data_IF_750342906822
#
_entry.id   IF_750342906822
#
_cell.length_a   1.000
_cell.length_b   1.000
_cell.length_c   1.000
_cell.angle_alpha   90.00
_cell.angle_beta   90.00
_cell.angle_gamma   90.00
#
_symmetry.space_group_name_H-M   'P 1'
#
loop_
_entity.id
_entity.type
_entity.pdbx_description
1 polymer ?
#
# COMPACT_ATOMS: atom_id res chain seq x y z
N UNK A 1 -23.43 24.72 -15.34
CA UNK A 1 -23.43 23.62 -14.86
C UNK A 1 -24.25 22.91 -14.15
N UNK A 2 -25.20 21.96 -14.73
CA UNK A 2 -26.43 21.53 -14.48
C UNK A 2 -25.86 20.70 -13.08
N UNK A 3 -26.39 20.96 -11.80
CA UNK A 3 -26.39 19.97 -10.92
C UNK A 3 -27.59 18.85 -11.16
N UNK A 4 -27.25 18.02 -11.68
CA UNK A 4 -28.40 16.68 -11.81
C UNK A 4 -28.75 16.31 -10.60
N UNK A 5 -30.27 17.24 -9.69
CA UNK A 5 -31.07 16.93 -8.69
C UNK A 5 -31.15 15.00 -9.10
N UNK A 6 -30.67 14.29 -8.08
CA UNK A 6 -31.18 12.62 -8.19
C UNK A 6 -32.15 12.59 -7.78
N UNK A 7 -33.28 12.86 -8.18
CA UNK A 7 -34.50 12.47 -7.80
C UNK A 7 -34.83 11.15 -7.07
N UNK A 8 -34.95 11.30 -5.33
CA UNK A 8 -34.86 10.14 -4.27
C UNK A 8 -36.28 10.20 -4.05
N UNK A 9 -37.40 10.35 -5.39
CA UNK A 9 -38.98 10.33 -4.74
C UNK A 9 -39.52 9.25 -5.01
N UNK A 10 -39.10 8.29 -4.79
CA UNK A 10 -39.65 6.94 -5.19
C UNK A 10 -38.56 5.76 -5.10
N UNK A 11 -37.93 5.73 -4.19
CA UNK A 11 -37.01 4.37 -3.55
C UNK A 11 -37.81 3.64 -2.89
N UNK A 12 -38.49 2.22 -3.38
CA UNK A 12 -39.46 1.07 -2.92
C UNK A 12 -38.90 1.22 -1.49
N UNK A 13 -39.76 0.35 -0.98
CA UNK A 13 -39.42 -0.05 0.73
C UNK A 13 -38.77 -1.26 1.17
N UNK A 14 -38.04 -1.67 0.30
CA UNK A 14 -36.43 -1.97 0.33
C UNK A 14 -35.23 -1.55 0.35
N UNK A 15 -35.29 -0.44 -0.82
CA UNK A 15 -34.09 0.19 -1.03
C UNK A 15 -34.41 1.55 0.36
N UNK A 16 -35.12 1.99 0.86
CA UNK A 16 -35.53 2.58 1.80
C UNK A 16 -34.44 2.04 3.22
N UNK A 17 -34.94 1.08 3.40
CA UNK A 17 -34.28 -0.15 4.44
C UNK A 17 -32.89 -0.30 4.36
N UNK A 18 -32.22 -0.42 3.32
CA UNK A 18 -30.80 -0.76 2.88
C UNK A 18 -29.90 0.85 3.03
N UNK A 19 -30.79 2.29 2.74
CA UNK A 19 -31.01 3.22 3.11
C UNK A 19 -30.24 3.63 4.96
N UNK A 20 -31.16 3.24 5.20
CA UNK A 20 -31.25 3.16 6.81
C UNK A 20 -30.14 2.28 7.30
N UNK A 21 -29.66 1.45 6.90
CA UNK A 21 -28.84 0.43 7.33
C UNK A 21 -27.24 0.68 7.03
N UNK A 22 -27.21 1.75 6.34
CA UNK A 22 -25.60 2.17 5.91
C UNK A 22 -25.11 3.13 7.37
N UNK A 23 -24.00 2.68 7.89
CA UNK A 23 -23.42 2.94 9.05
C UNK A 23 -21.31 3.55 8.24
N UNK A 24 -21.35 4.32 8.53
CA UNK A 24 -20.04 4.93 8.69
C UNK A 24 -19.08 4.02 9.52
N UNK A 25 -19.43 3.27 10.56
CA UNK A 25 -18.47 3.13 11.58
C UNK A 25 -17.57 2.32 10.85
N UNK A 26 -18.08 1.03 10.28
CA UNK A 26 -17.57 -0.03 9.50
C UNK A 26 -16.13 0.59 8.42
N UNK A 27 -16.60 1.42 7.99
CA UNK A 27 -15.34 2.09 6.70
C UNK A 27 -14.80 2.55 7.39
N UNK A 28 -15.43 3.74 8.42
CA UNK A 28 -14.16 4.27 9.83
C UNK A 28 -13.21 3.45 10.53
N UNK A 29 -13.71 2.27 10.98
CA UNK A 29 -12.62 0.99 11.63
C UNK A 29 -11.96 0.72 10.65
N UNK A 30 -12.29 0.63 9.43
CA UNK A 30 -11.62 0.20 8.17
C UNK A 30 -10.16 0.87 8.11
N UNK A 31 -10.45 2.19 8.13
CA UNK A 31 -9.62 3.09 7.65
C UNK A 31 -8.33 3.61 8.85
N UNK A 32 -9.21 3.36 9.99
CA UNK A 32 -7.98 3.56 11.10
C UNK A 32 -7.32 2.17 11.23
N UNK A 33 -7.70 1.00 11.07
CA UNK A 33 -6.91 0.16 11.05
C UNK A 33 -6.03 -0.06 9.88
N UNK A 34 -6.25 0.72 8.89
CA UNK A 34 -4.93 0.49 7.55
C UNK A 34 -4.02 1.86 7.83
N UNK A 35 -4.45 2.71 8.47
CA UNK A 35 -3.82 3.36 8.71
C UNK A 35 -2.35 3.40 9.70
N UNK A 36 -2.43 2.57 10.02
CA UNK A 36 -1.18 2.31 11.01
C UNK A 36 -0.42 0.74 9.89
N UNK A 37 -1.24 0.40 8.67
CA UNK A 37 -0.30 -0.71 8.19
C UNK A 37 0.56 0.30 6.68
N UNK A 38 1.26 -0.07 6.53
CA UNK A 38 2.21 -0.25 5.45
C UNK A 38 2.01 -0.92 4.05
N UNK A 39 1.09 -1.25 3.20
CA UNK A 39 0.61 -2.48 2.65
C UNK A 39 1.38 -2.07 1.36
N UNK A 40 2.77 -2.58 1.39
CA UNK A 40 3.83 -3.37 0.35
C UNK A 40 3.60 -4.76 0.07
N UNK A 41 3.39 -4.69 -1.34
CA UNK A 41 3.09 -6.13 -1.74
C UNK A 41 4.33 -6.99 -1.57
N UNK A 42 3.37 -7.79 -0.76
CA UNK A 42 4.32 -9.24 -0.45
C UNK A 42 5.09 -9.18 0.99
N UNK A 43 4.66 -8.03 2.01
CA UNK A 43 4.95 -7.95 3.56
C UNK A 43 3.92 -8.39 3.92
N UNK A 44 3.92 -8.67 5.65
CA UNK A 44 3.41 -8.79 6.95
C UNK A 44 2.01 -7.99 6.39
N UNK A 45 2.31 -6.65 6.78
CA UNK A 45 1.13 -5.64 6.20
C UNK A 45 0.19 -5.71 5.51
N UNK A 46 0.72 -6.21 4.65
CA UNK A 46 -0.24 -6.42 3.51
C UNK A 46 -1.24 -7.84 3.75
N UNK A 47 -0.57 -9.07 4.32
CA UNK A 47 -0.66 -10.11 4.97
C UNK A 47 -2.27 -9.68 5.25
N UNK A 48 -1.70 -8.50 6.88
CA UNK A 48 -2.39 -8.45 8.40
C UNK A 48 -3.66 -7.50 7.43
N UNK A 49 -3.68 -6.55 6.49
CA UNK A 49 -4.66 -6.23 6.15
C UNK A 49 -5.88 -7.10 4.85
N UNK A 50 -5.00 -8.50 4.30
CA UNK A 50 -6.19 -9.21 3.69
C UNK A 50 -6.94 -9.63 5.01
N UNK A 51 -6.12 -10.49 5.37
CA UNK A 51 -6.56 -10.88 6.87
C UNK A 51 -8.25 -9.99 7.64
N UNK A 52 -7.70 -8.66 7.86
CA UNK A 52 -8.94 -8.04 8.51
C UNK A 52 -9.81 -8.09 7.43
N UNK A 53 -9.66 -8.01 6.20
CA UNK A 53 -11.01 -7.98 5.15
C UNK A 53 -11.68 -9.26 5.13
N UNK A 54 -10.91 -10.19 5.49
CA UNK A 54 -11.12 -12.09 5.30
C UNK A 54 -11.89 -11.85 6.57
N UNK A 55 -11.54 -11.51 7.69
CA UNK A 55 -12.91 -11.57 8.83
C UNK A 55 -13.87 -10.81 8.91
N UNK A 56 -13.92 -9.62 8.51
CA UNK A 56 -15.28 -8.70 8.24
C UNK A 56 -15.99 -9.06 7.17
N UNK A 57 -15.39 -9.84 6.22
CA UNK A 57 -16.14 -10.83 5.49
C UNK A 57 -17.24 -11.95 6.08
N UNK A 58 -16.00 -12.28 7.05
CA UNK A 58 -16.66 -13.88 7.50
C UNK A 58 -17.73 -13.13 8.74
N UNK A 59 -17.78 -12.28 9.09
CA UNK A 59 -18.15 -11.78 10.36
C UNK A 59 -20.09 -11.02 9.49
N UNK A 60 -19.84 -11.14 8.72
CA UNK A 60 -21.10 -10.34 8.22
C UNK A 60 -21.45 -11.57 7.20
N UNK A 61 -21.08 -12.86 7.11
CA UNK A 61 -22.08 -13.67 6.50
C UNK A 61 -21.94 -13.61 4.90
N UNK A 62 -20.71 -12.91 4.56
CA UNK A 62 -20.21 -12.77 3.06
C UNK A 62 -19.40 -13.91 2.43
N UNK A 63 -19.85 -14.08 1.57
CA UNK A 63 -18.73 -15.57 1.03
C UNK A 63 -18.16 -15.06 0.34
N UNK A 64 -16.89 -15.18 0.40
CA UNK A 64 -15.43 -14.79 -0.91
C UNK A 64 -14.41 -15.83 -0.67
N UNK A 65 -13.59 -15.19 -1.49
CA UNK A 65 -12.38 -16.03 -2.06
C UNK A 65 -10.88 -15.44 -2.36
N UNK A 66 -10.19 -15.77 -1.62
CA UNK A 66 -8.68 -14.75 -1.08
C UNK A 66 -7.53 -15.94 -2.36
N UNK A 67 -7.34 -14.72 -3.29
CA UNK A 67 -6.02 -15.55 -4.37
C UNK A 67 -4.67 -14.63 -3.73
N UNK A 68 -3.96 -15.55 -3.68
CA UNK A 68 -2.23 -15.34 -3.30
C UNK A 68 -1.73 -15.90 -4.10
N UNK A 69 -1.77 -15.01 -5.40
CA UNK A 69 -0.89 -15.48 -6.83
C UNK A 69 0.56 -15.55 -6.31
N UNK A 70 1.37 -16.10 -6.89
CA UNK A 70 3.32 -16.19 -6.46
C UNK A 70 3.29 -15.03 -7.30
N UNK A 71 4.03 -13.43 -7.03
CA UNK A 71 4.90 -12.92 -7.64
C UNK A 71 6.10 -12.58 -7.50
N UNK A 72 6.84 -12.12 -8.61
CA UNK A 72 8.38 -11.76 -8.73
C UNK A 72 8.40 -10.41 -8.27
N UNK A 73 8.72 -10.03 -7.14
CA UNK A 73 8.68 -8.85 -7.13
C UNK A 73 10.28 -8.09 -6.38
N UNK A 74 10.70 -6.74 -6.61
CA UNK A 74 11.55 -6.07 -5.62
C UNK A 74 11.11 -5.65 -4.85
N UNK A 75 11.29 -5.93 -2.95
CA UNK A 75 11.37 -5.50 -2.02
C UNK A 75 12.63 -4.62 -1.96
N UNK A 76 12.73 -3.49 -1.53
CA UNK A 76 13.67 -1.96 -1.16
C UNK A 76 13.97 -2.42 0.29
N UNK A 77 15.21 -2.92 0.63
CA UNK A 77 15.83 -2.78 1.81
C UNK A 77 16.84 -1.38 2.06
N UNK A 78 17.75 -1.63 3.30
CA UNK A 78 18.31 -0.84 3.39
C UNK A 78 19.42 -0.46 2.95
N UNK A 79 20.13 0.68 2.30
CA UNK A 79 21.29 0.97 1.52
C UNK A 79 22.55 2.04 2.37
N UNK A 80 23.47 1.83 2.20
CA UNK A 80 24.11 2.76 2.97
C UNK A 80 25.79 3.25 1.71
N UNK A 81 25.95 4.48 1.97
CA UNK A 81 27.32 4.90 0.94
C UNK A 81 28.17 5.46 2.14
N UNK A 82 29.47 4.47 2.32
CA UNK A 82 30.43 5.51 3.48
C UNK A 82 31.83 6.03 2.17
N UNK A 83 32.45 6.66 2.45
CA UNK A 83 33.55 7.20 1.68
C UNK A 83 34.51 7.20 2.91
N UNK A 84 35.79 6.28 2.41
CA UNK A 84 36.70 5.73 3.12
C UNK A 84 37.46 6.85 2.98
N UNK A 85 38.05 7.10 4.48
CA UNK A 85 39.81 7.83 4.95
C UNK A 85 38.85 9.21 5.49
N UNK A 86 37.52 10.16 4.91
CA UNK A 86 37.15 11.13 5.45
C UNK A 86 35.41 11.07 5.46
N UNK A 87 35.02 12.24 6.45
CA UNK A 87 33.44 12.02 6.73
C UNK A 87 32.83 12.62 5.78
N UNK A 88 31.79 11.98 5.29
CA UNK A 88 31.21 12.45 4.17
C UNK A 88 29.70 12.18 4.49
N UNK A 89 28.81 12.86 4.54
CA UNK A 89 27.17 12.92 4.97
C UNK A 89 26.61 12.71 3.43
N UNK A 90 25.85 11.65 3.65
CA UNK A 90 25.35 11.01 2.10
C UNK A 90 24.07 11.67 2.23
N UNK A 91 23.37 12.38 1.50
CA UNK A 91 22.15 12.14 1.48
C UNK A 91 21.04 11.10 1.71
N UNK A 92 19.51 10.87 1.21
CA UNK A 92 19.16 9.51 1.56
C UNK A 92 19.86 8.84 0.08
N UNK A 93 19.85 7.41 0.63
CA UNK A 93 20.41 6.44 -0.15
C UNK A 93 18.99 5.47 -0.58
N UNK A 94 18.98 4.95 -1.44
CA UNK A 94 17.93 4.50 -2.02
C UNK A 94 18.34 3.35 -2.64
N UNK A 95 18.06 1.88 -2.57
CA UNK A 95 17.98 0.82 -3.17
C UNK A 95 17.86 0.70 -4.85
N UNK A 96 18.59 -0.35 -5.84
CA UNK A 96 17.63 -0.28 -7.06
C UNK A 96 16.89 -0.97 -7.03
N UNK A 97 16.18 -1.33 -8.06
CA UNK A 97 14.50 -2.38 -7.85
C UNK A 97 15.79 -3.50 -8.42
N UNK A 98 15.16 -4.90 -7.88
CA UNK A 98 16.34 -6.26 -8.50
C UNK A 98 17.30 -6.07 -8.14
N UNK A 99 18.53 -5.01 -8.09
CA UNK A 99 19.48 -5.01 -7.35
C UNK A 99 19.75 -6.75 -6.49
N UNK A 100 21.09 -7.28 -6.80
CA UNK A 100 21.68 -8.00 -5.75
C UNK A 100 21.83 -7.06 -4.34
N UNK A 101 21.40 -7.67 -3.09
CA UNK A 101 22.12 -7.63 -1.56
C UNK A 101 23.32 -7.63 -1.71
N UNK A 102 24.31 -6.85 -1.56
CA UNK A 102 25.63 -7.44 -1.52
C UNK A 102 26.41 -5.71 -1.62
N UNK A 103 28.00 -5.70 -0.82
CA UNK A 103 28.53 -4.90 -0.09
C UNK A 103 29.79 -4.90 -1.37
N UNK A 104 29.87 -3.64 -1.77
CA UNK A 104 31.16 -3.19 -2.87
C UNK A 104 31.50 -1.81 -2.57
N UNK A 105 33.62 -2.20 -2.36
CA UNK A 105 34.17 -1.39 -2.65
C UNK A 105 35.34 -0.80 -3.72
N UNK A 106 35.37 0.37 -4.05
CA UNK A 106 36.32 0.58 -5.27
C UNK A 106 36.22 2.50 -5.22
N UNK A 107 36.95 2.61 -6.26
CA UNK A 107 37.39 4.21 -6.68
C UNK A 107 36.10 4.75 -6.76
N UNK A 108 35.59 6.02 -7.08
CA UNK A 108 34.63 6.60 -7.52
C UNK A 108 35.33 7.17 -8.85
N UNK A 109 34.53 7.21 -9.60
CA UNK A 109 34.53 8.12 -10.56
C UNK A 109 33.49 8.58 -11.40
N UNK A 110 33.72 9.85 -11.87
CA UNK A 110 32.67 10.87 -12.00
C UNK A 110 32.14 10.31 -13.47
N UNK A 111 31.37 10.54 -14.11
CA UNK A 111 31.15 9.78 -15.55
C UNK A 111 30.17 10.58 -16.36
N UNK A 112 29.78 11.89 -16.10
CA UNK A 112 28.72 13.16 -16.25
C UNK A 112 27.51 12.72 -15.78
N UNK A 113 26.55 14.11 -16.55
CA UNK A 113 25.49 13.49 -15.76
C UNK A 113 24.32 12.77 -17.53
N UNK A 114 23.32 12.24 -16.83
CA UNK A 114 22.62 11.60 -18.08
C UNK A 114 21.91 12.06 -19.55
N UNK A 115 22.28 13.28 -19.26
CA UNK A 115 21.76 14.54 -20.28
C UNK A 115 22.82 15.10 -21.20
N UNK A 116 24.34 14.53 -20.99
CA UNK A 116 25.03 14.57 -22.48
C UNK A 116 25.81 13.90 -23.17
#
# INVERSE_FOLDING_TARGET
>A
MSQQQVDTGSLGGLESRVVEEISLEEPWALLERFSDLTRVTGTDDEAAAADYVCDRLSSLGVDYERHEPELYISQPHDASVDVLGRPFETGPVKTVAFSASTTVSGPVTFVGSAED
#
